data_IF_508823308020
#
_entry.id   IF_508823308020
#
_cell.length_a   1.000
_cell.length_b   1.000
_cell.length_c   1.000
_cell.angle_alpha   90.00
_cell.angle_beta   90.00
_cell.angle_gamma   90.00
#
_symmetry.space_group_name_H-M   'P 1'
#
loop_
_entity.id
_entity.type
_entity.pdbx_description
1 polymer ?
#
# COMPACT_ATOMS: atom_id res chain seq x y z
N UNK A 1 -77.00 -12.41 39.33
CA UNK A 1 -76.86 -11.06 38.29
C UNK A 1 -75.96 -10.18 38.35
N UNK A 2 -75.07 -9.93 37.91
CA UNK A 2 -74.55 -8.82 37.61
C UNK A 2 -73.26 -8.70 38.10
N UNK A 3 -72.20 -9.15 37.57
CA UNK A 3 -70.41 -8.76 37.90
C UNK A 3 -70.11 -8.10 37.26
N UNK A 4 -70.00 -6.62 36.91
CA UNK A 4 -69.60 -5.75 36.18
C UNK A 4 -68.53 -5.34 36.25
N UNK A 5 -67.05 -6.23 35.85
CA UNK A 5 -65.85 -6.00 35.63
C UNK A 5 -65.80 -4.81 34.60
N UNK A 6 -65.34 -4.18 35.03
CA UNK A 6 -64.66 -2.64 34.58
C UNK A 6 -63.16 -3.32 33.44
N UNK A 7 -63.46 -3.09 32.19
CA UNK A 7 -62.23 -3.59 31.20
C UNK A 7 -60.83 -1.94 30.84
N UNK A 8 -60.51 -2.10 31.49
CA UNK A 8 -59.30 -0.97 31.44
C UNK A 8 -58.78 -1.14 29.84
N UNK A 9 -58.51 -0.02 29.07
CA UNK A 9 -58.61 0.55 27.85
C UNK A 9 -56.99 0.32 27.73
N UNK A 10 -55.77 -0.26 27.22
CA UNK A 10 -54.38 -1.01 26.68
C UNK A 10 -54.09 0.93 26.58
N UNK A 11 -53.44 0.93 26.91
CA UNK A 11 -52.00 2.23 26.96
C UNK A 11 -51.87 2.53 25.03
N UNK A 12 -52.13 3.70 25.08
CA UNK A 12 -51.94 4.23 23.84
C UNK A 12 -50.31 4.20 23.02
N UNK A 13 -49.65 3.40 21.74
CA UNK A 13 -48.81 3.04 21.09
C UNK A 13 -47.16 4.60 21.34
N UNK A 14 -46.97 4.69 21.49
CA UNK A 14 -45.67 5.65 21.80
C UNK A 14 -45.86 6.32 20.37
N UNK A 15 -45.64 7.60 20.66
CA UNK A 15 -45.32 8.75 18.94
C UNK A 15 -44.02 8.71 18.35
N UNK A 16 -44.08 8.38 17.12
CA UNK A 16 -43.26 7.92 16.09
C UNK A 16 -42.53 8.77 16.33
N UNK A 17 -40.82 8.77 16.53
CA UNK A 17 -39.93 9.56 16.51
C UNK A 17 -39.50 9.71 15.19
N UNK A 18 -39.22 11.19 15.27
CA UNK A 18 -38.21 12.13 14.29
C UNK A 18 -37.58 11.45 13.51
N UNK A 19 -37.34 10.60 12.09
CA UNK A 19 -36.56 10.12 11.40
C UNK A 19 -35.35 11.62 11.24
N UNK A 20 -34.02 11.55 11.76
CA UNK A 20 -33.47 11.93 11.64
C UNK A 20 -31.99 11.57 11.44
N UNK A 21 -31.71 10.48 10.61
CA UNK A 21 -30.63 10.24 10.09
C UNK A 21 -29.62 11.44 9.18
N UNK A 22 -28.74 12.15 9.41
CA UNK A 22 -28.17 12.71 7.86
C UNK A 22 -27.53 12.02 7.32
N UNK A 23 -27.12 10.24 7.24
CA UNK A 23 -27.07 9.44 7.03
C UNK A 23 -27.66 8.73 5.61
N UNK A 24 -27.95 8.58 4.68
CA UNK A 24 -28.62 7.91 3.94
C UNK A 24 -27.69 6.80 3.00
N UNK A 25 -27.67 5.67 4.00
CA UNK A 25 -27.37 4.63 3.48
C UNK A 25 -27.37 4.28 2.49
N UNK A 26 -27.20 4.19 1.34
CA UNK A 26 -27.79 3.77 0.26
C UNK A 26 -27.03 2.30 0.22
N UNK A 27 -27.64 0.92 0.25
CA UNK A 27 -27.45 -0.31 -0.33
C UNK A 27 -26.32 -0.62 -1.13
N UNK A 28 -25.02 -0.41 -1.23
CA UNK A 28 -24.39 -0.74 -2.22
C UNK A 28 -22.76 0.39 -2.53
N UNK A 29 -23.14 1.60 -1.91
CA UNK A 29 -21.76 2.16 -1.57
C UNK A 29 -20.99 1.44 -0.54
N UNK A 30 -20.00 0.54 -1.36
CA UNK A 30 -18.18 0.10 -1.04
C UNK A 30 -18.00 1.25 -0.58
N UNK A 31 -17.76 1.49 1.12
CA UNK A 31 -16.68 2.58 1.57
C UNK A 31 -15.71 2.52 0.54
N UNK A 32 -15.26 3.38 -0.23
CA UNK A 32 -13.99 3.48 -0.95
C UNK A 32 -13.25 4.74 0.02
N UNK A 33 -12.48 3.95 0.96
CA UNK A 33 -11.26 4.61 1.97
C UNK A 33 -10.24 5.14 0.77
N UNK A 34 -10.56 6.48 0.64
CA UNK A 34 -9.54 7.37 -0.45
C UNK A 34 -8.83 7.33 0.54
N UNK A 35 -7.70 6.55 0.43
CA UNK A 35 -6.38 6.85 1.59
C UNK A 35 -5.36 7.84 0.90
N UNK A 36 -5.44 8.66 1.25
CA UNK A 36 -4.77 10.11 0.26
C UNK A 36 -3.75 9.80 1.29
N UNK A 37 -2.67 10.48 0.39
CA UNK A 37 -1.15 10.80 0.86
C UNK A 37 -1.25 11.97 1.38
N UNK A 38 -0.51 11.96 2.90
CA UNK A 38 -0.69 12.93 3.38
C UNK A 38 0.47 14.03 3.24
N UNK A 39 1.50 12.58 2.53
CA UNK A 39 2.83 13.39 2.41
C UNK A 39 3.05 14.25 1.14
N UNK A 40 3.82 15.40 0.91
CA UNK A 40 4.32 16.16 -0.68
C UNK A 40 5.35 15.53 -1.40
N UNK A 41 5.46 14.13 -0.60
CA UNK A 41 6.56 13.24 -1.57
C UNK A 41 6.02 11.78 -1.80
N UNK A 42 5.84 10.76 -2.43
CA UNK A 42 5.65 9.40 -2.42
C UNK A 42 6.86 8.68 -3.29
N UNK A 43 7.19 7.93 -2.01
CA UNK A 43 8.42 6.85 -2.76
C UNK A 43 7.54 5.05 -3.57
N UNK A 44 7.65 5.60 -4.20
CA UNK A 44 7.02 3.95 -5.43
C UNK A 44 8.29 2.93 -5.54
N UNK A 45 7.76 1.80 -5.17
CA UNK A 45 8.14 0.59 -5.06
C UNK A 45 7.78 -0.17 -6.17
N UNK A 46 8.57 -0.67 -6.94
CA UNK A 46 8.14 -1.87 -8.33
C UNK A 46 9.39 -2.57 -8.52
N UNK A 47 9.51 -3.78 -9.11
CA UNK A 47 10.27 -4.73 -9.60
C UNK A 47 10.92 -4.57 -11.07
N UNK A 48 9.90 -3.79 -11.64
CA UNK A 48 9.80 -3.37 -13.11
C UNK A 48 11.16 -2.08 -13.31
N UNK A 49 11.52 -1.54 -12.17
CA UNK A 49 12.62 -0.46 -12.71
C UNK A 49 13.92 -0.99 -11.70
N UNK A 50 14.17 -1.99 -11.48
CA UNK A 50 15.45 -3.04 -10.50
C UNK A 50 16.54 -3.39 -11.79
N UNK A 51 17.53 -3.00 -11.86
CA UNK A 51 18.49 -3.92 -12.68
C UNK A 51 19.12 -5.45 -11.65
N UNK A 52 18.22 -6.50 -12.14
CA UNK A 52 18.63 -7.78 -11.37
C UNK A 52 20.02 -7.91 -11.17
N UNK A 53 21.26 -7.45 -11.74
CA UNK A 53 22.21 -7.65 -11.75
C UNK A 53 22.84 -7.06 -10.22
N UNK A 54 22.10 -6.34 -9.55
CA UNK A 54 22.24 -5.53 -8.09
C UNK A 54 21.44 -6.80 -6.96
N UNK A 55 20.40 -7.80 -7.53
CA UNK A 55 20.11 -8.57 -6.61
C UNK A 55 20.91 -9.01 -6.09
N UNK A 56 21.62 -10.06 -6.90
CA UNK A 56 22.60 -11.33 -6.35
C UNK A 56 23.31 -11.09 -8.35
N UNK A 57 24.37 -11.68 -8.09
CA UNK A 57 25.69 -11.75 -8.84
C UNK A 57 25.18 -12.61 -9.89
N UNK A 58 24.19 -14.16 -9.46
CA UNK A 58 24.11 -14.97 -10.48
C UNK A 58 22.76 -14.86 -10.88
N UNK A 59 22.49 -14.28 -10.86
CA UNK A 59 20.92 -13.45 -11.87
C UNK A 59 21.30 -12.54 -13.19
N UNK A 60 21.47 -13.55 -14.05
CA UNK A 60 21.32 -12.79 -15.34
C UNK A 60 21.18 -11.35 -15.46
N UNK A 61 21.66 -9.97 -15.80
CA UNK A 61 21.85 -8.66 -15.82
C UNK A 61 20.44 -8.49 -16.89
N UNK A 62 19.35 -7.46 -16.52
CA UNK A 62 18.29 -6.77 -17.46
C UNK A 62 17.18 -8.42 -17.43
N UNK A 63 16.97 -8.90 -16.87
CA UNK A 63 15.72 -9.68 -16.35
C UNK A 63 14.75 -9.19 -15.81
N UNK A 64 13.54 -8.95 -17.03
CA UNK A 64 12.46 -8.71 -16.33
C UNK A 64 11.64 -9.13 -14.80
N UNK A 65 11.16 -7.90 -14.21
CA UNK A 65 9.98 -8.13 -13.32
C UNK A 65 9.56 -9.77 -13.26
N UNK A 66 9.28 -10.32 -14.08
CA UNK A 66 8.34 -11.62 -13.86
C UNK A 66 9.46 -12.81 -14.16
N UNK A 67 10.32 -12.70 -14.90
CA UNK A 67 11.00 -13.41 -14.84
C UNK A 67 12.25 -13.19 -13.40
N UNK A 68 12.58 -12.74 -12.58
CA UNK A 68 12.90 -12.50 -11.62
C UNK A 68 12.07 -13.44 -10.56
N UNK A 69 11.09 -13.02 -10.92
CA UNK A 69 9.92 -13.66 -9.84
C UNK A 69 9.88 -15.23 -10.13
N UNK A 70 9.60 -15.57 -11.05
CA UNK A 70 10.07 -16.75 -11.99
C UNK A 70 11.73 -17.72 -10.99
N UNK A 71 12.39 -17.07 -11.22
CA UNK A 71 13.82 -17.43 -10.39
C UNK A 71 13.99 -17.95 -9.04
N UNK A 72 13.01 -16.71 -8.26
CA UNK A 72 13.11 -16.68 -6.87
C UNK A 72 11.66 -17.82 -6.37
N UNK A 73 10.82 -18.42 -7.31
CA UNK A 73 9.68 -19.19 -7.20
C UNK A 73 10.26 -20.51 -7.27
N UNK A 74 11.33 -20.63 -8.32
CA UNK A 74 11.80 -22.21 -9.01
C UNK A 74 13.65 -22.09 -8.13
N UNK A 75 13.85 -21.28 -8.40
CA UNK A 75 15.92 -21.70 -7.68
C UNK A 75 15.71 -21.35 -6.36
N UNK A 76 15.48 -22.72 -5.41
CA UNK A 76 15.56 -22.44 -4.25
C UNK A 76 16.94 -21.95 -3.29
N UNK A 77 17.94 -22.05 -4.05
CA UNK A 77 19.30 -21.86 -3.77
C UNK A 77 19.54 -19.93 -3.72
N UNK A 78 19.04 -19.38 -4.63
CA UNK A 78 18.86 -18.04 -4.60
C UNK A 78 18.26 -17.67 -3.73
N UNK A 79 17.23 -18.41 -3.09
CA UNK A 79 15.95 -17.55 -1.92
C UNK A 79 17.15 -17.58 -0.56
N UNK A 80 17.82 -19.26 -0.50
CA UNK A 80 18.55 -18.74 0.58
C UNK A 80 19.74 -17.81 0.56
N UNK A 81 20.64 -17.81 -0.31
CA UNK A 81 21.41 -16.88 -0.37
C UNK A 81 20.79 -15.81 -0.04
N UNK A 82 19.41 -14.55 -0.46
CA UNK A 82 19.19 -13.79 -0.75
C UNK A 82 18.42 -12.97 0.73
N UNK A 83 17.80 -14.22 1.05
CA UNK A 83 17.12 -14.00 2.05
C UNK A 83 17.88 -13.47 3.55
N UNK A 84 19.31 -13.85 3.91
CA UNK A 84 20.21 -13.11 4.69
C UNK A 84 20.52 -11.93 4.63
N UNK A 85 20.82 -11.51 2.97
CA UNK A 85 20.98 -10.42 3.03
C UNK A 85 20.06 -9.30 2.92
N UNK A 86 18.66 -9.52 2.82
CA UNK A 86 17.48 -9.15 2.59
C UNK A 86 17.38 -9.15 4.48
N UNK A 87 16.75 -9.64 5.32
CA UNK A 87 17.15 -9.49 6.67
C UNK A 87 18.03 -8.78 6.96
N UNK A 88 19.37 -8.61 6.57
CA UNK A 88 20.54 -7.69 7.46
C UNK A 88 20.61 -6.24 6.84
N UNK A 89 19.95 -6.55 5.44
CA UNK A 89 19.77 -4.89 5.18
C UNK A 89 18.34 -4.29 6.13
N UNK A 90 17.72 -5.42 5.82
CA UNK A 90 16.09 -4.29 6.79
C UNK A 90 16.43 -4.13 8.20
N UNK A 91 17.03 -5.15 8.64
CA UNK A 91 17.22 -4.65 10.09
C UNK A 91 18.38 -3.30 10.48
N UNK A 92 18.97 -2.83 9.06
CA UNK A 92 20.33 -2.11 8.98
C UNK A 92 18.87 -0.45 9.30
N UNK A 93 18.22 -0.33 8.28
CA UNK A 93 16.95 0.59 8.36
C UNK A 93 16.24 1.09 9.55
N UNK A 94 16.61 0.33 10.55
CA UNK A 94 16.11 0.38 12.16
C UNK A 94 14.79 1.23 11.74
N UNK A 95 14.24 0.80 10.90
CA UNK A 95 12.02 0.89 10.74
C UNK A 95 11.52 0.77 12.09
N UNK A 96 10.38 1.26 12.79
CA UNK A 96 10.05 1.22 14.04
C UNK A 96 8.18 1.44 13.68
N UNK A 97 7.39 0.61 14.23
CA UNK A 97 5.99 0.45 14.53
C UNK A 97 5.50 -0.21 12.65
N UNK A 98 4.36 1.13 12.22
CA UNK A 98 3.94 0.41 11.07
C UNK A 98 4.19 1.89 9.87
N UNK A 99 3.83 1.32 8.92
CA UNK A 99 4.07 2.11 7.83
C UNK A 99 3.09 2.43 6.77
N UNK A 100 2.09 2.95 6.46
CA UNK A 100 1.52 2.90 5.38
C UNK A 100 1.44 2.31 3.83
N UNK A 101 1.26 1.84 3.60
CA UNK A 101 1.90 1.74 1.63
C UNK A 101 0.13 1.17 1.02
N UNK A 102 0.32 2.57 -0.17
CA UNK A 102 -1.12 2.49 -1.50
C UNK A 102 -0.59 1.54 -2.32
N UNK A 103 -1.87 0.88 -2.84
CA UNK A 103 -1.33 -0.12 -4.12
C UNK A 103 -1.41 1.43 -5.10
N UNK A 104 -0.44 0.88 -6.20
CA UNK A 104 0.08 2.23 -6.97
C UNK A 104 -0.86 2.01 -8.43
N UNK A 105 -2.36 2.59 -8.06
CA UNK A 105 -3.13 2.72 -9.17
C UNK A 105 -3.85 3.81 -9.45
N UNK A 106 -4.48 3.98 -10.69
CA UNK A 106 -4.67 5.35 -11.44
C UNK A 106 -5.48 6.39 -10.18
N UNK A 107 -6.50 5.45 -9.41
CA UNK A 107 -6.99 6.20 -8.71
C UNK A 107 -6.33 7.44 -7.44
N UNK A 108 -5.05 6.75 -6.76
CA UNK A 108 -4.08 6.92 -6.11
C UNK A 108 -3.13 8.31 -7.19
N UNK A 109 -2.76 7.89 -8.15
CA UNK A 109 -2.11 9.10 -9.17
C UNK A 109 -2.86 9.99 -9.31
N UNK A 110 -4.11 10.10 -9.32
CA UNK A 110 -5.57 10.61 -10.01
C UNK A 110 -5.58 11.72 -8.60
N UNK A 111 -5.77 10.95 -7.51
CA UNK A 111 -5.70 12.05 -6.33
C UNK A 111 -4.75 12.70 -5.56
N UNK A 112 -3.77 11.97 -5.92
CA UNK A 112 -2.60 12.74 -5.46
C UNK A 112 -2.46 14.02 -6.49
N UNK A 113 -2.07 13.37 -7.33
CA UNK A 113 -2.18 14.99 -8.75
C UNK A 113 -2.95 16.31 -8.54
N UNK A 114 -4.00 15.19 -8.22
CA UNK A 114 -5.15 16.80 -7.94
C UNK A 114 -4.65 17.34 -7.05
N UNK A 115 -4.35 16.72 -5.96
CA UNK A 115 -3.74 17.30 -4.63
C UNK A 115 -2.72 18.39 -4.37
N UNK A 116 -1.52 17.73 -5.34
CA UNK A 116 -0.24 18.84 -5.70
C UNK A 116 -0.81 19.94 -6.81
N UNK A 117 -1.49 19.51 -7.64
CA UNK A 117 -1.71 20.55 -8.58
C UNK A 117 -2.83 21.58 -8.32
N UNK A 118 -3.91 21.79 -6.78
CA UNK A 118 -4.53 22.75 -6.23
C UNK A 118 -3.57 23.13 -5.20
N UNK A 119 -1.89 22.77 -4.67
CA UNK A 119 -1.11 23.36 -3.75
C UNK A 119 -0.10 23.88 -4.76
N UNK A 120 -0.33 23.82 -5.93
CA UNK A 120 1.15 24.38 -6.78
C UNK A 120 2.26 23.36 -7.29
N UNK A 121 2.02 22.58 -6.63
CA UNK A 121 3.25 21.72 -6.39
C UNK A 121 3.66 21.00 -7.58
N UNK A 122 5.03 20.40 -7.74
CA UNK A 122 5.34 19.43 -8.70
C UNK A 122 4.62 18.38 -8.69
N UNK A 123 4.04 17.36 -9.53
CA UNK A 123 3.01 16.20 -10.03
C UNK A 123 4.53 14.98 -9.89
N UNK A 124 5.10 15.28 -8.84
CA UNK A 124 6.09 14.33 -8.81
C UNK A 124 6.35 12.82 -7.70
N UNK A 125 7.10 11.72 -8.02
CA UNK A 125 7.43 10.84 -7.36
C UNK A 125 8.93 10.31 -7.14
N UNK A 126 8.98 9.72 -5.98
CA UNK A 126 10.57 9.07 -5.87
C UNK A 126 9.97 7.97 -6.46
N UNK A 127 10.85 7.49 -8.11
CA UNK A 127 11.11 6.03 -8.33
C UNK A 127 12.20 5.24 -7.47
N UNK A 128 12.18 4.45 -7.09
CA UNK A 128 12.79 3.56 -6.22
C UNK A 128 13.92 2.55 -6.71
N UNK A 129 15.10 3.03 -6.57
CA UNK A 129 16.08 1.74 -8.16
C UNK A 129 16.63 1.09 -6.72
N UNK A 130 16.90 0.88 -5.66
CA UNK A 130 17.65 0.16 -4.60
C UNK A 130 16.68 -1.13 -4.47
N UNK A 131 17.32 -2.31 -5.19
CA UNK A 131 16.42 -3.42 -4.86
C UNK A 131 16.39 -4.08 -4.08
N UNK A 132 17.36 -3.97 -2.88
CA UNK A 132 16.93 -4.90 -1.30
C UNK A 132 16.10 -3.98 -0.55
N UNK A 133 15.96 -2.66 -1.04
CA UNK A 133 14.93 -2.14 -0.33
C UNK A 133 13.72 -2.32 -1.03
N UNK A 134 13.22 -2.21 -2.23
CA UNK A 134 12.06 -3.09 -2.89
C UNK A 134 11.63 -4.02 -2.90
N UNK A 135 12.43 -4.97 -2.59
CA UNK A 135 12.13 -6.47 -2.21
C UNK A 135 11.78 -6.47 -0.94
N UNK A 136 12.53 -5.77 -0.16
CA UNK A 136 12.24 -5.44 1.01
C UNK A 136 10.85 -5.48 1.40
N UNK A 137 10.31 -3.99 1.14
CA UNK A 137 9.06 -3.19 1.14
C UNK A 137 8.13 -4.12 0.55
N UNK A 138 8.14 -4.89 -0.75
CA UNK A 138 7.40 -5.73 -1.16
C UNK A 138 6.93 -6.99 -0.44
N UNK A 139 8.27 -7.48 0.19
CA UNK A 139 8.09 -9.10 0.73
C UNK A 139 7.85 -9.52 1.73
N UNK A 140 7.66 -7.83 2.75
CA UNK A 140 7.01 -7.78 3.81
C UNK A 140 6.09 -6.75 4.42
N UNK A 141 4.97 -6.40 2.92
CA UNK A 141 4.22 -6.28 3.50
C UNK A 141 2.60 -6.48 3.10
N UNK A 142 2.05 -6.40 4.26
CA UNK A 142 0.97 -7.26 3.91
C UNK A 142 -0.26 -5.99 4.17
N UNK A 143 -1.58 -6.26 3.79
CA UNK A 143 -2.97 -5.86 3.43
C UNK A 143 -2.93 -4.28 3.49
N UNK A 144 -1.85 -3.47 2.93
CA UNK A 144 -1.46 -2.14 2.56
C UNK A 144 -0.56 -1.84 3.96
N UNK A 145 -0.24 -2.33 4.81
CA UNK A 145 0.87 -2.17 6.07
C UNK A 145 2.04 -2.68 5.71
N UNK A 146 3.21 -1.70 6.18
CA UNK A 146 4.28 -2.83 6.43
C UNK A 146 5.12 -2.39 7.59
N UNK A 147 5.10 -3.66 8.37
CA UNK A 147 5.65 -3.84 10.02
C UNK A 147 7.34 -3.81 9.73
N UNK A 148 7.79 -3.38 11.00
CA UNK A 148 9.08 -3.85 11.30
C UNK A 148 9.33 -4.83 11.11
N UNK A 149 8.75 -5.52 11.83
CA UNK A 149 9.02 -6.99 12.31
C UNK A 149 8.17 -8.21 11.37
N UNK A 150 7.75 -7.56 10.23
CA UNK A 150 6.80 -8.51 9.20
C UNK A 150 7.53 -9.32 8.74
N UNK A 151 7.67 -10.96 8.33
CA UNK A 151 8.74 -12.13 7.48
C UNK A 151 8.37 -11.49 6.46
N UNK A 152 9.75 -12.01 5.63
CA UNK A 152 9.98 -11.82 4.31
C UNK A 152 9.33 -12.45 3.87
N UNK A 153 8.75 -13.03 3.13
CA UNK A 153 8.06 -13.72 2.11
C UNK A 153 8.23 -12.91 0.39
N UNK A 154 8.90 -13.67 -0.30
CA UNK A 154 9.24 -13.83 -1.78
C UNK A 154 8.28 -14.51 -3.20
N UNK A 155 7.34 -14.96 -2.58
CA UNK A 155 6.39 -15.44 -3.57
C UNK A 155 5.65 -13.92 -4.40
N UNK A 156 5.14 -14.14 -5.63
CA UNK A 156 4.74 -13.95 -6.58
C UNK A 156 3.79 -13.05 -6.45
N UNK A 157 2.77 -13.37 -5.48
CA UNK A 157 1.81 -12.41 -4.46
C UNK A 157 1.93 -10.89 -3.79
N UNK A 158 3.44 -11.56 -3.36
CA UNK A 158 3.52 -10.12 -2.63
C UNK A 158 4.65 -8.97 -3.42
N UNK A 159 5.45 -9.55 -4.90
CA UNK A 159 6.33 -8.70 -5.75
C UNK A 159 5.42 -8.78 -6.87
N UNK A 160 4.73 -9.09 -7.07
CA UNK A 160 4.00 -9.02 -8.25
C UNK A 160 3.06 -7.87 -7.97
N UNK A 161 3.26 -6.59 -7.60
CA UNK A 161 2.75 -5.26 -7.41
C UNK A 161 3.16 -4.55 -7.12
N UNK A 162 3.48 -2.93 -7.37
CA UNK A 162 3.74 -1.65 -6.95
C UNK A 162 2.88 -1.27 -6.25
N UNK A 163 3.67 -0.52 -5.19
CA UNK A 163 2.96 -0.15 -3.42
C UNK A 163 4.02 1.27 -3.96
N UNK A 164 3.50 2.22 -3.24
CA UNK A 164 3.64 3.33 -3.27
C UNK A 164 3.52 3.85 -0.98
N UNK A 165 4.46 4.69 -0.79
CA UNK A 165 4.52 5.39 0.44
C UNK A 165 4.92 6.81 0.56
N UNK A 166 4.08 7.76 1.33
CA UNK A 166 4.34 8.96 1.91
C UNK A 166 5.28 9.32 3.25
N UNK A 167 5.84 7.87 3.76
CA UNK A 167 6.13 7.70 4.86
C UNK A 167 7.66 8.13 4.87
N UNK A 168 7.41 9.71 5.53
CA UNK A 168 9.25 10.19 5.67
C UNK A 168 10.39 9.41 5.84
N UNK A 169 10.53 8.06 6.61
CA UNK A 169 11.33 7.18 6.67
C UNK A 169 12.15 6.56 4.99
N UNK A 170 10.80 5.99 4.77
CA UNK A 170 10.85 5.51 3.19
C UNK A 170 11.23 6.45 2.44
N UNK A 171 10.82 7.59 2.59
CA UNK A 171 11.39 8.55 1.74
C UNK A 171 12.75 8.84 1.31
N UNK A 172 13.01 8.79 3.19
CA UNK A 172 14.45 9.40 3.03
C UNK A 172 15.47 7.75 2.78
N UNK A 173 15.07 6.23 3.41
CA UNK A 173 15.62 5.58 2.72
C UNK A 173 15.87 5.43 1.12
N UNK A 174 14.91 6.15 0.16
CA UNK A 174 14.59 5.84 -1.33
C UNK A 174 15.61 6.75 -1.70
N UNK A 175 15.92 8.11 -1.01
CA UNK A 175 17.01 9.07 -1.61
C UNK A 175 18.29 8.72 -1.52
N UNK A 176 18.84 7.94 0.07
CA UNK A 176 19.51 7.32 0.34
C UNK A 176 20.20 5.88 -0.67
N UNK A 177 19.47 4.97 -0.81
CA UNK A 177 19.80 4.04 -1.93
C UNK A 177 19.72 4.51 -3.38
N UNK A 178 19.15 5.29 -3.66
CA UNK A 178 19.14 5.93 -4.79
C UNK A 178 17.86 5.81 -5.57
N UNK A 179 16.93 6.94 -6.01
CA UNK A 179 15.90 7.29 -6.78
C UNK A 179 15.71 8.03 -7.72
N UNK A 180 14.82 7.66 -8.66
CA UNK A 180 14.68 8.77 -9.72
C UNK A 180 13.45 9.49 -9.44
N UNK A 181 13.64 11.03 -9.68
CA UNK A 181 12.43 12.02 -9.77
C UNK A 181 11.12 11.96 -11.06
N UNK A 182 10.14 10.91 -10.82
CA UNK A 182 9.38 10.62 -12.24
C UNK A 182 7.92 11.55 -12.13
N UNK A 183 7.48 12.18 -13.09
CA UNK A 183 6.11 13.02 -13.55
C UNK A 183 4.96 11.47 -13.07
N UNK A 184 4.20 12.05 -11.81
CA UNK A 184 2.56 11.02 -11.49
C UNK A 184 1.89 10.42 -13.05
N UNK A 185 2.19 11.41 -14.11
CA UNK A 185 1.66 11.52 -15.37
C UNK A 185 2.87 10.90 -16.01
N UNK A 186 3.06 9.55 -16.65
CA UNK A 186 3.65 9.21 -17.71
C UNK A 186 2.92 9.35 -19.07
N UNK A 187 3.39 10.81 -20.54
CA UNK A 187 2.62 10.52 -21.36
C UNK A 187 2.33 9.13 -22.05
N UNK A 188 1.31 8.52 -22.28
CA UNK A 188 0.96 7.51 -22.94
C UNK A 188 1.88 7.97 -24.22
N UNK A 189 2.83 6.78 -25.00
CA UNK A 189 3.38 7.22 -26.14
C UNK A 189 2.20 7.17 -27.80
#
# INVERSE_FOLDING_TARGET
PGSGGASVPPPPPPPPRPSSSPFGNRPGSRAEFSILSTGDRLARFDLNQIDSSQIDSALTPGLSAEQIIDALETDRSLVERLKPRLDATWESYQLRGAILLYPWRDELRSAVNGRLSALKQPTTYLLVTDPLLILNVLGRSRAGLLLANAPLALDRVFLNRAMASDDSRLIALAQAGGSIESPIFEPIP
#
